data_IF_101670980203
#
_entry.id   IF_101670980203
#
_cell.length_a   1.000
_cell.length_b   1.000
_cell.length_c   1.000
_cell.angle_alpha   90.00
_cell.angle_beta   90.00
_cell.angle_gamma   90.00
#
_symmetry.space_group_name_H-M   'P 1'
#
loop_
_entity.id
_entity.type
_entity.pdbx_description
1 polymer ?
#
# COMPACT_ATOMS: atom_id res chain seq x y z
N UNK A 1 -8.54 7.96 0.52
CA UNK A 1 -8.88 6.95 -0.23
C UNK A 1 -8.03 6.86 -1.65
N UNK A 2 -8.78 8.32 -2.51
CA UNK A 2 -8.95 8.25 -3.65
C UNK A 2 -7.46 9.02 -4.32
N UNK A 3 -7.59 10.06 -3.71
CA UNK A 3 -5.87 10.45 -3.36
C UNK A 3 -4.81 9.32 -2.74
N UNK A 4 -4.79 9.19 -1.93
CA UNK A 4 -3.24 7.85 -2.07
C UNK A 4 -3.73 6.75 -3.13
N UNK A 5 -4.76 6.12 -3.58
CA UNK A 5 -4.76 5.26 -4.99
C UNK A 5 -4.04 6.21 -6.43
N UNK A 6 -3.92 7.34 -6.16
CA UNK A 6 -3.66 8.57 -7.20
C UNK A 6 -2.67 8.09 -7.35
N UNK A 7 -1.54 8.44 -6.22
CA UNK A 7 -0.39 8.96 -5.71
C UNK A 7 0.06 7.99 -6.19
N UNK A 8 -0.48 6.53 -5.33
CA UNK A 8 0.18 4.87 -5.09
C UNK A 8 0.48 4.89 -6.81
N UNK A 9 -0.32 4.67 -7.76
CA UNK A 9 -0.55 4.45 -9.17
C UNK A 9 0.55 4.99 -9.90
N UNK A 10 0.18 7.03 -10.05
CA UNK A 10 1.20 8.04 -10.58
C UNK A 10 2.95 7.51 -10.22
N UNK A 11 3.27 7.45 -9.00
CA UNK A 11 4.57 6.95 -8.42
C UNK A 11 5.01 5.97 -9.27
N UNK A 12 4.09 4.26 -9.15
CA UNK A 12 4.46 3.05 -9.45
C UNK A 12 4.89 3.07 -11.23
N UNK A 13 3.33 3.66 -11.89
CA UNK A 13 3.77 3.96 -13.55
C UNK A 13 5.09 4.92 -14.03
N UNK A 14 5.34 5.89 -12.88
CA UNK A 14 6.76 6.65 -13.07
C UNK A 14 7.94 5.57 -12.82
N UNK A 15 7.56 4.99 -11.69
CA UNK A 15 8.98 4.22 -11.14
C UNK A 15 9.07 3.32 -12.82
N UNK A 16 7.88 1.92 -12.74
CA UNK A 16 8.22 1.48 -13.98
C UNK A 16 8.66 2.06 -15.41
N UNK A 17 8.37 3.47 -15.75
CA UNK A 17 8.83 3.65 -16.86
C UNK A 17 10.45 4.59 -16.63
N UNK A 18 10.67 4.37 -15.87
CA UNK A 18 12.45 5.27 -15.41
C UNK A 18 13.41 4.39 -14.40
N UNK A 19 13.00 3.44 -13.95
CA UNK A 19 13.44 2.20 -13.54
C UNK A 19 13.38 0.74 -13.00
N UNK A 20 12.48 0.53 -14.65
CA UNK A 20 12.13 -0.72 -14.28
C UNK A 20 11.40 -1.17 -12.84
N UNK A 21 11.19 -0.40 -12.27
CA UNK A 21 10.50 -1.20 -10.57
C UNK A 21 9.24 -2.02 -11.73
N UNK A 22 8.80 -3.02 -10.23
CA UNK A 22 9.39 -3.68 -9.69
C UNK A 22 10.76 -4.57 -10.23
N UNK A 23 10.43 -4.71 -11.27
CA UNK A 23 11.72 -5.77 -11.81
C UNK A 23 12.84 -5.67 -11.54
N UNK A 24 13.34 -4.30 -11.48
CA UNK A 24 14.61 -4.14 -11.35
C UNK A 24 15.60 -4.43 -9.81
N UNK A 25 14.59 -4.96 -9.26
CA UNK A 25 15.35 -5.26 -7.53
C UNK A 25 15.31 -6.99 -7.87
N UNK A 26 15.10 -7.84 -8.91
CA UNK A 26 16.02 -8.95 -9.17
C UNK A 26 16.96 -9.15 -10.19
N UNK A 27 17.44 -7.47 -10.22
CA UNK A 27 18.87 -7.57 -10.64
C UNK A 27 20.13 -7.53 -9.28
N UNK A 28 21.17 -7.14 -10.05
CA UNK A 28 22.44 -7.47 -9.22
C UNK A 28 22.27 -6.00 -8.82
N UNK A 29 23.22 -5.95 -7.21
CA UNK A 29 23.08 -4.54 -6.76
C UNK A 29 23.89 -3.31 -7.59
N UNK A 30 25.20 -3.86 -8.11
CA UNK A 30 25.66 -2.68 -9.10
C UNK A 30 24.71 -2.62 -10.35
N UNK A 31 23.65 -3.10 -11.03
CA UNK A 31 22.89 -2.20 -11.91
C UNK A 31 22.05 -1.91 -11.19
N UNK A 32 21.65 -2.16 -10.08
CA UNK A 32 20.24 -1.50 -9.09
C UNK A 32 20.97 -0.24 -8.98
N UNK A 33 22.01 -0.11 -8.20
CA UNK A 33 22.93 0.83 -8.26
C UNK A 33 23.33 2.19 -9.38
N UNK A 34 23.47 1.81 -10.33
CA UNK A 34 23.93 2.18 -11.67
C UNK A 34 22.51 2.97 -11.84
N UNK A 35 21.45 2.00 -12.18
CA UNK A 35 20.10 2.13 -12.58
C UNK A 35 19.44 3.77 -12.33
N UNK A 36 19.83 3.77 -10.46
CA UNK A 36 19.32 4.84 -9.80
C UNK A 36 19.94 5.64 -10.00
N UNK A 37 21.55 5.71 -9.98
CA UNK A 37 22.50 7.35 -10.65
C UNK A 37 21.83 7.76 -11.88
N UNK A 38 21.07 7.03 -12.65
CA UNK A 38 20.79 7.66 -14.32
C UNK A 38 20.04 8.60 -14.54
N UNK A 39 19.07 8.71 -13.09
CA UNK A 39 17.80 9.07 -13.16
C UNK A 39 17.04 9.16 -11.43
N UNK A 40 18.45 9.29 -10.92
CA UNK A 40 18.36 9.81 -9.19
C UNK A 40 17.31 10.49 -8.65
N UNK A 41 17.49 12.01 -9.42
CA UNK A 41 16.21 13.01 -8.66
C UNK A 41 15.13 12.48 -9.30
N UNK A 42 14.59 11.95 -10.31
CA UNK A 42 13.03 11.57 -10.67
C UNK A 42 12.62 10.73 -9.97
N UNK A 43 13.75 9.43 -9.86
CA UNK A 43 13.21 8.45 -8.96
C UNK A 43 12.98 8.47 -7.43
N UNK A 44 13.91 9.11 -6.81
CA UNK A 44 14.24 9.82 -5.35
C UNK A 44 11.91 10.48 -5.59
N UNK A 45 12.30 11.26 -6.15
CA UNK A 45 10.73 12.15 -6.34
C UNK A 45 9.69 11.38 -5.94
N UNK A 46 9.51 10.16 -7.32
CA UNK A 46 8.89 9.35 -7.39
C UNK A 46 8.44 8.05 -6.18
N UNK A 47 9.76 7.52 -5.45
CA UNK A 47 9.71 6.89 -4.36
C UNK A 47 9.43 7.82 -2.87
N UNK A 48 9.55 9.13 -3.13
CA UNK A 48 8.88 10.04 -1.65
C UNK A 48 7.30 10.25 -2.14
N UNK A 49 6.97 10.00 -3.59
CA UNK A 49 5.02 9.94 -3.51
C UNK A 49 4.74 8.92 -3.41
N UNK A 50 5.51 8.11 -3.92
CA UNK A 50 4.42 6.46 -3.48
C UNK A 50 4.56 6.29 -1.86
N UNK A 51 6.11 6.47 -0.91
CA UNK A 51 6.27 6.75 0.55
C UNK A 51 4.45 7.66 0.91
N UNK A 52 4.32 8.89 0.60
CA UNK A 52 3.49 9.48 1.15
C UNK A 52 1.92 8.91 0.91
N UNK A 53 1.96 8.00 -0.47
CA UNK A 53 0.50 7.30 -0.92
C UNK A 53 0.19 6.20 0.47
N UNK A 54 1.76 5.39 0.96
CA UNK A 54 1.71 4.31 1.70
C UNK A 54 0.96 4.78 3.24
N UNK A 55 1.92 6.21 3.33
CA UNK A 55 1.76 7.43 4.66
C UNK A 55 0.16 7.28 4.84
N UNK A 56 -0.46 7.59 3.84
CA UNK A 56 -2.53 8.09 3.80
C UNK A 56 -2.88 6.54 4.48
N UNK A 57 -2.44 5.58 4.52
CA UNK A 57 -3.01 4.60 5.01
C UNK A 57 -3.32 4.70 6.11
N UNK A 58 -3.11 5.09 7.06
CA UNK A 58 -2.55 5.46 8.79
C UNK A 58 -4.59 6.27 8.91
N UNK A 59 -4.22 7.41 8.59
CA UNK A 59 -5.38 8.07 8.46
C UNK A 59 -6.65 7.42 8.24
N UNK A 60 -6.79 6.56 6.43
CA UNK A 60 -7.96 5.66 6.13
C UNK A 60 -8.33 4.59 7.55
N UNK A 61 -6.96 3.86 7.80
CA UNK A 61 -7.26 3.25 8.80
C UNK A 61 -7.96 3.36 10.28
N UNK A 62 -7.65 4.64 10.77
CA UNK A 62 -8.29 5.51 11.94
C UNK A 62 -9.78 5.57 11.88
N UNK A 63 -9.76 6.54 10.21
CA UNK A 63 -11.30 7.15 10.30
C UNK A 63 -12.31 5.64 10.04
N UNK A 64 -11.93 5.01 9.25
CA UNK A 64 -12.48 3.69 8.95
C UNK A 64 -12.85 2.26 10.15
N UNK A 65 -12.00 2.87 10.71
CA UNK A 65 -11.90 1.85 12.18
C UNK A 65 -13.16 2.39 13.16
N UNK A 66 -12.75 3.89 12.99
CA UNK A 66 -14.01 4.48 14.16
C UNK A 66 -14.89 4.48 13.72
N UNK A 67 -15.80 4.64 11.97
CA UNK A 67 -16.62 4.16 11.50
C UNK A 67 -17.22 3.07 11.77
N UNK A 68 -16.29 1.72 11.75
CA UNK A 68 -17.08 0.79 12.03
C UNK A 68 -17.57 0.56 13.47
N UNK A 69 -17.10 1.11 14.40
CA UNK A 69 -17.13 1.32 15.51
C UNK A 69 -17.36 -0.15 16.61
N UNK A 70 -16.56 -1.19 16.24
CA UNK A 70 -16.96 -2.07 17.02
C UNK A 70 -15.23 -2.96 17.52
N UNK A 71 -15.42 -4.13 18.08
CA UNK A 71 -13.76 -4.73 18.05
C UNK A 71 -12.84 -4.74 17.16
N UNK A 72 -13.15 -5.36 16.01
CA UNK A 72 -12.58 -5.43 14.80
C UNK A 72 -11.95 -4.34 14.29
N UNK A 73 -12.99 -3.17 14.20
CA UNK A 73 -12.31 -1.79 13.77
C UNK A 73 -11.45 -1.11 14.96
N UNK A 74 -11.75 -1.28 15.89
CA UNK A 74 -10.31 -0.84 16.81
C UNK A 74 -8.89 -2.12 16.01
N UNK A 75 -8.84 -3.18 16.08
CA UNK A 75 -7.99 -3.79 15.81
C UNK A 75 -7.06 -3.23 14.50
N UNK A 76 -8.41 -3.39 13.44
CA UNK A 76 -8.25 -2.64 12.18
C UNK A 76 -7.46 -1.26 12.39
N UNK A 77 -7.72 -0.44 13.07
CA UNK A 77 -6.68 0.67 13.18
C UNK A 77 -5.42 0.87 13.63
N UNK A 78 -5.24 -0.40 14.41
CA UNK A 78 -3.39 -0.62 14.97
C UNK A 78 -2.85 -1.19 14.04
N UNK A 79 -3.32 -2.05 13.39
CA UNK A 79 -2.69 -2.58 12.00
C UNK A 79 -2.68 -2.13 10.61
N UNK A 80 -3.19 -1.11 10.40
CA UNK A 80 -3.10 -0.23 9.14
C UNK A 80 -2.25 1.14 9.50
N UNK A 81 -2.71 1.29 10.82
CA UNK A 81 -1.00 2.25 11.00
C UNK A 81 0.48 1.30 10.96
N UNK A 82 0.61 -0.07 11.55
CA UNK A 82 1.75 -0.52 11.69
C UNK A 82 1.65 -0.78 9.84
N UNK A 83 1.05 -1.09 8.89
CA UNK A 83 1.13 -1.34 7.69
C UNK A 83 1.44 -0.13 6.77
N UNK A 84 1.17 1.12 7.38
CA UNK A 84 1.39 2.46 7.14
C UNK A 84 2.90 2.32 6.99
N UNK A 85 3.17 2.18 8.66
CA UNK A 85 4.73 2.47 9.20
C UNK A 85 5.69 2.00 8.37
N UNK A 86 5.41 0.12 8.30
CA UNK A 86 6.44 -0.14 7.80
C UNK A 86 7.01 -0.12 6.21
N UNK A 87 5.60 -0.28 5.97
CA UNK A 87 5.67 0.64 4.17
C UNK A 87 6.69 1.48 4.07
N UNK A 88 6.31 2.79 4.83
CA UNK A 88 6.66 4.32 5.03
C UNK A 88 8.66 3.60 4.94
N UNK A 89 8.69 3.15 5.93
CA UNK A 89 10.24 2.73 6.62
C UNK A 89 10.73 1.99 4.93
N UNK A 90 10.23 1.18 4.35
CA UNK A 90 10.66 0.47 3.11
C UNK A 90 10.93 1.26 2.22
N UNK A 91 10.72 1.95 1.85
CA UNK A 91 10.33 2.88 0.74
C UNK A 91 11.42 4.69 0.75
N UNK A 92 10.77 5.31 1.82
CA UNK A 92 12.17 5.66 2.48
C UNK A 92 13.58 5.32 2.40
N UNK A 93 14.13 4.19 2.23
CA UNK A 93 15.30 3.79 2.44
C UNK A 93 16.31 4.22 0.75
N UNK A 94 15.18 4.51 -0.13
CA UNK A 94 15.14 4.89 -1.51
C UNK A 94 15.79 6.30 -1.78
N UNK A 95 14.68 7.46 -0.79
CA UNK A 95 15.39 8.70 -1.03
C UNK A 95 16.16 9.45 0.28
N UNK A 96 16.54 8.40 1.18
CA UNK A 96 17.64 8.80 2.57
C UNK A 96 18.60 7.94 2.50
N UNK A 97 18.87 6.69 1.93
CA UNK A 97 20.06 5.58 1.83
C UNK A 97 20.72 5.39 1.30
N UNK A 98 19.62 5.14 -0.01
CA UNK A 98 20.11 4.37 -1.34
C UNK A 98 21.17 5.66 -2.20
N UNK A 99 20.76 7.04 -1.52
CA UNK A 99 21.83 7.76 -2.63
C UNK A 99 23.16 7.82 -2.18
N UNK A 100 23.40 7.51 -0.60
CA UNK A 100 24.94 7.59 0.01
C UNK A 100 25.44 6.59 -0.36
N UNK A 101 24.79 5.28 -0.70
CA UNK A 101 25.32 3.94 -1.16
C UNK A 101 25.70 4.11 -2.75
N UNK A 102 25.02 4.71 -3.21
CA UNK A 102 25.16 5.10 -4.92
C UNK A 102 26.26 5.41 -5.48
N UNK A 103 26.63 7.05 -4.24
CA UNK A 103 27.61 7.68 -4.59
C UNK A 103 28.69 6.65 -4.17
N UNK A 104 29.17 6.07 -3.71
CA UNK A 104 30.55 5.33 -2.82
C UNK A 104 30.32 3.47 -3.75
N UNK A 105 29.55 3.09 -4.38
CA UNK A 105 29.61 1.96 -4.76
C UNK A 105 29.56 0.98 -3.81
N UNK A 106 28.54 1.22 -2.91
CA UNK A 106 28.78 0.16 -1.65
C UNK A 106 27.76 -0.78 -1.57
N UNK A 107 27.93 -1.78 -2.82
CA UNK A 107 26.99 -3.37 -2.72
C UNK A 107 26.19 -3.86 -1.82
N UNK A 108 27.56 -4.32 -1.11
CA UNK A 108 27.42 -4.95 0.39
C UNK A 108 26.35 -4.38 1.01
N UNK A 109 26.67 -2.98 1.49
CA UNK A 109 25.54 -2.26 2.17
C UNK A 109 24.29 -2.12 1.75
N UNK A 110 24.50 -2.10 0.29
CA UNK A 110 22.99 -1.73 0.00
C UNK A 110 22.40 -3.14 -0.12
N UNK A 111 22.89 -4.50 -0.88
CA UNK A 111 22.22 -5.59 -0.49
C UNK A 111 21.55 -5.80 1.02
N UNK A 112 22.12 -5.49 2.11
CA UNK A 112 21.75 -5.65 3.52
C UNK A 112 20.88 -4.33 3.39
N UNK A 113 20.82 -3.44 3.06
CA UNK A 113 19.77 -2.53 3.04
C UNK A 113 18.38 -2.79 2.79
N UNK A 114 18.60 -3.37 1.41
CA UNK A 114 17.71 -3.58 0.14
C UNK A 114 17.22 -5.40 1.34
N UNK A 115 17.58 -6.29 1.65
CA UNK A 115 16.77 -7.22 2.62
C UNK A 115 16.42 -7.17 3.86
N UNK A 116 16.80 -6.04 4.31
CA UNK A 116 16.40 -5.47 5.63
C UNK A 116 14.92 -4.71 5.64
N UNK A 117 15.03 -3.82 4.54
CA UNK A 117 14.00 -2.59 5.11
C UNK A 117 13.47 -2.47 3.86
N UNK A 118 13.68 -3.47 2.62
CA UNK A 118 13.03 -3.52 1.50
C UNK A 118 12.37 -4.66 1.65
N UNK A 119 12.87 -6.42 1.43
CA UNK A 119 12.25 -6.89 1.55
C UNK A 119 11.44 -7.68 2.70
N UNK A 120 11.98 -7.43 3.96
CA UNK A 120 11.65 -8.01 5.34
C UNK A 120 10.76 -6.92 5.54
N UNK A 121 10.87 -5.46 5.49
CA UNK A 121 10.31 -4.93 6.50
C UNK A 121 9.24 -3.98 5.59
N UNK A 122 9.30 -3.46 4.56
CA UNK A 122 8.33 -2.61 3.40
C UNK A 122 7.45 -3.63 2.76
N UNK A 123 8.09 -5.20 2.04
CA UNK A 123 7.33 -5.90 1.26
C UNK A 123 6.63 -6.96 2.19
N UNK A 124 7.61 -7.98 2.93
CA UNK A 124 7.03 -9.01 3.43
C UNK A 124 5.96 -8.19 4.38
N UNK A 125 6.39 -7.41 5.66
CA UNK A 125 5.43 -7.24 6.42
C UNK A 125 4.56 -5.65 6.49
N UNK A 126 4.51 -5.73 5.17
CA UNK A 126 3.74 -4.54 4.15
C UNK A 126 2.49 -5.10 4.20
N UNK A 127 2.95 -6.44 3.42
CA UNK A 127 1.82 -7.16 2.39
C UNK A 127 1.03 -8.01 3.94
N UNK A 128 1.92 -8.55 4.18
CA UNK A 128 1.05 -9.08 5.47
C UNK A 128 -0.35 -8.08 6.25
N UNK A 129 0.73 -7.16 6.64
CA UNK A 129 -0.18 -6.38 7.44
C UNK A 129 -1.38 -5.84 6.60
N UNK A 130 -1.12 -4.97 5.29
CA UNK A 130 -2.29 -4.86 4.60
C UNK A 130 -3.24 -5.68 4.26
N UNK A 131 -2.68 -6.79 4.16
CA UNK A 131 -3.61 -8.13 3.59
C UNK A 131 -4.45 -8.31 4.76
N UNK A 132 -3.81 -8.54 6.18
CA UNK A 132 -5.14 -8.05 7.27
C UNK A 132 -5.75 -7.14 7.71
N UNK A 133 -5.19 -5.68 7.52
CA UNK A 133 -6.28 -5.08 7.41
C UNK A 133 -7.06 -4.75 6.66
N UNK A 134 -6.82 -4.97 4.90
CA UNK A 134 -8.57 -5.14 4.71
C UNK A 134 -9.62 -6.55 4.85
N UNK A 135 -9.12 -7.64 5.61
CA UNK A 135 -10.16 -8.27 5.96
C UNK A 135 -10.51 -7.91 7.52
N UNK A 136 -10.01 -7.62 8.49
CA UNK A 136 -10.10 -6.73 9.45
C UNK A 136 -11.07 -5.72 9.15
N UNK A 137 -11.11 -4.76 8.11
CA UNK A 137 -11.75 -3.62 7.71
C UNK A 137 -13.52 -4.49 6.81
N UNK A 138 -13.13 -5.08 6.39
CA UNK A 138 -14.27 -5.94 5.46
C UNK A 138 -15.23 -6.80 6.60
N UNK A 139 -14.58 -7.31 7.63
CA UNK A 139 -15.08 -7.86 8.76
C UNK A 139 -15.86 -7.14 9.62
N UNK A 140 -15.03 -5.79 10.21
CA UNK A 140 -15.62 -4.62 10.91
C UNK A 140 -16.83 -4.06 10.45
N UNK A 141 -17.08 -3.48 9.06
CA UNK A 141 -17.88 -2.64 8.17
C UNK A 141 -19.22 -3.87 7.93
N UNK A 142 -18.89 -5.33 7.51
CA UNK A 142 -19.97 -6.21 6.96
C UNK A 142 -20.09 -6.21 5.60
N UNK A 143 -21.41 -6.50 5.59
CA UNK A 143 -22.23 -6.73 4.33
C UNK A 143 -23.07 -5.58 4.45
N UNK A 144 -23.48 -4.87 5.76
CA UNK A 144 -24.03 -3.46 5.14
C UNK A 144 -23.16 -2.58 4.40
N UNK A 145 -22.00 -2.33 4.32
CA UNK A 145 -21.52 -1.27 3.14
C UNK A 145 -22.26 -1.64 1.92
N UNK A 146 -21.80 -2.86 1.43
CA UNK A 146 -21.81 -2.87 -0.59
C UNK A 146 -21.77 -4.22 -0.97
N UNK A 147 -22.65 -5.01 0.15
CA UNK A 147 -22.95 -6.27 -0.21
C UNK A 147 -21.80 -7.46 -0.74
N UNK A 148 -22.22 -8.64 -0.99
CA UNK A 148 -21.04 -9.77 -1.19
C UNK A 148 -19.91 -9.11 -2.13
N UNK A 149 -20.47 -8.51 -3.46
CA UNK A 149 -19.25 -8.19 -4.74
C UNK A 149 -18.15 -7.73 -3.98
N UNK A 150 -18.20 -6.57 -2.85
CA UNK A 150 -17.40 -5.44 -2.16
C UNK A 150 -16.28 -6.68 -1.36
N UNK A 151 -17.30 -7.27 -0.98
CA UNK A 151 -16.22 -7.98 0.05
C UNK A 151 -15.51 -9.27 -0.27
N UNK A 152 -15.79 -9.82 -1.57
CA UNK A 152 -15.33 -10.66 -2.67
C UNK A 152 -13.93 -9.56 -3.23
N UNK A 153 -14.55 -8.71 -3.84
CA UNK A 153 -13.26 -8.01 -4.28
C UNK A 153 -12.05 -7.65 -3.53
N UNK A 154 -12.37 -6.97 -2.17
CA UNK A 154 -11.22 -7.14 -1.17
C UNK A 154 -10.70 -8.29 -0.27
N UNK A 155 -11.35 -9.43 -0.36
CA UNK A 155 -10.74 -10.93 -0.04
C UNK A 155 -9.66 -11.23 -1.06
N UNK A 156 -10.23 -11.59 -2.42
CA UNK A 156 -9.41 -11.49 -3.34
C UNK A 156 -7.95 -10.64 -3.35
N UNK A 157 -8.09 -9.28 -3.57
CA UNK A 157 -7.10 -8.18 -3.75
C UNK A 157 -6.01 -8.64 -1.98
N UNK A 158 -6.81 -8.98 -1.01
CA UNK A 158 -5.86 -9.29 0.13
C UNK A 158 -4.68 -10.70 -0.06
N UNK A 159 -5.81 -11.57 -0.55
CA UNK A 159 -5.39 -13.39 -0.99
C UNK A 159 -4.44 -12.93 -1.81
N UNK A 160 -4.37 -12.09 -2.92
CA UNK A 160 -3.21 -12.07 -3.86
C UNK A 160 -1.99 -11.07 -3.44
N UNK A 161 -2.32 -9.88 -2.60
CA UNK A 161 -1.14 -9.11 -1.49
C UNK A 161 -0.64 -10.48 -0.86
N UNK A 162 -1.23 -10.53 -0.23
CA UNK A 162 -0.24 -11.75 0.69
C UNK A 162 0.70 -12.93 0.02
N UNK A 163 0.40 -13.02 -1.43
CA UNK A 163 1.00 -13.83 -2.00
C UNK A 163 2.64 -13.79 -1.83
N UNK A 164 2.61 -12.15 -2.46
CA UNK A 164 3.77 -10.94 -2.36
C UNK A 164 4.93 -11.80 -1.19
N UNK A 165 4.37 -12.24 0.53
CA UNK A 165 5.92 -12.91 0.92
C UNK A 165 6.08 -14.13 0.60
N UNK A 166 6.02 -14.39 -0.55
CA UNK A 166 6.78 -15.96 -1.26
C UNK A 166 7.34 -15.35 -2.12
N UNK A 167 7.50 -14.14 -2.92
CA UNK A 167 8.31 -14.00 -3.72
C UNK A 167 9.94 -13.66 -3.36
N UNK A 168 9.91 -13.39 -2.05
CA UNK A 168 11.56 -13.88 -1.59
C UNK A 168 12.17 -15.12 -2.07
N UNK A 169 10.85 -16.09 -1.95
CA UNK A 169 11.34 -17.84 -1.82
C UNK A 169 11.57 -18.18 -3.76
N UNK A 170 11.52 -17.05 -4.65
CA UNK A 170 11.54 -17.47 -5.89
C UNK A 170 9.89 -18.64 -6.25
N UNK A 171 8.86 -18.44 -6.00
CA UNK A 171 8.17 -19.09 -6.14
C UNK A 171 7.39 -18.31 -7.55
N UNK A 172 6.90 -19.02 -8.35
CA UNK A 172 7.08 -18.77 -9.95
C UNK A 172 5.61 -17.99 -9.63
N UNK A 173 5.10 -16.63 -10.21
CA UNK A 173 3.92 -15.95 -10.33
C UNK A 173 3.56 -15.40 -9.47
N UNK A 174 4.69 -15.16 -8.08
CA UNK A 174 3.66 -14.65 -6.99
C UNK A 174 3.84 -13.37 -6.55
N UNK A 175 5.22 -12.67 -7.54
CA UNK A 175 4.81 -11.17 -8.00
C UNK A 175 3.73 -10.86 -8.85
N UNK A 176 3.47 -11.28 -9.87
CA UNK A 176 2.62 -11.30 -11.02
C UNK A 176 1.23 -11.10 -9.57
N UNK A 177 0.87 -12.30 -8.93
CA UNK A 177 -0.24 -11.99 -8.14
C UNK A 177 -0.30 -10.92 -7.22
N UNK A 178 0.57 -10.79 -6.34
CA UNK A 178 1.28 -9.64 -5.82
C UNK A 178 0.66 -8.20 -6.34
N UNK A 179 1.63 -7.91 -7.57
CA UNK A 179 0.77 -6.65 -8.81
C UNK A 179 -0.50 -6.65 -8.85
N UNK A 180 -1.37 -7.78 -9.59
CA UNK A 180 -2.88 -7.67 -9.68
C UNK A 180 -3.63 -7.84 -8.44
N UNK A 181 -2.81 -7.73 -7.58
CA UNK A 181 -3.48 -7.95 -5.67
C UNK A 181 -3.45 -6.45 -5.43
N UNK A 182 -2.46 -5.65 -5.55
CA UNK A 182 -2.87 -4.44 -5.55
C UNK A 182 -3.29 -3.46 -6.72
N UNK A 183 -3.92 -3.86 -7.74
CA UNK A 183 -4.44 -3.42 -8.96
C UNK A 183 -5.89 -3.51 -8.38
N UNK A 184 -6.55 -4.84 -7.83
CA UNK A 184 -7.84 -4.95 -6.99
C UNK A 184 -8.33 -4.31 -6.30
N UNK A 185 -6.74 -3.85 -5.27
CA UNK A 185 -7.06 -3.34 -3.79
C UNK A 185 -7.20 -1.72 -4.02
N UNK A 186 -6.82 -0.94 -5.09
CA UNK A 186 -6.84 0.43 -5.70
C UNK A 186 -8.27 0.40 -6.13
N UNK A 187 -8.71 -0.34 -7.30
CA UNK A 187 -10.10 -0.41 -7.43
C UNK A 187 -11.27 -0.49 -6.35
N UNK A 188 -10.65 -1.66 -5.55
CA UNK A 188 -11.84 -2.01 -4.01
C UNK A 188 -11.50 -0.47 -3.42
N UNK A 189 -10.49 -0.02 -3.17
CA UNK A 189 -10.32 1.56 -1.77
C UNK A 189 -11.26 2.84 -2.81
N UNK A 190 -11.12 2.82 -3.92
CA UNK A 190 -11.64 3.85 -4.82
C UNK A 190 -13.42 3.51 -5.09
N UNK A 191 -13.87 1.81 -4.78
CA UNK A 191 -15.12 1.47 -4.89
C UNK A 191 -15.61 2.21 -3.14
N UNK A 192 -14.82 1.72 -2.60
CA UNK A 192 -14.86 1.98 -0.99
C UNK A 192 -15.29 3.57 -0.95
N UNK A 193 -14.64 4.31 -1.17
CA UNK A 193 -14.78 5.88 -1.41
C UNK A 193 -15.76 6.61 -1.33
N UNK A 194 -16.61 5.74 -3.07
CA UNK A 194 -17.52 6.14 -3.94
C UNK A 194 -19.28 5.71 -2.93
N UNK A 195 -18.65 4.69 -2.15
CA UNK A 195 -19.83 4.12 -1.45
C UNK A 195 -20.64 4.51 0.20
N UNK A 196 -18.88 5.19 0.49
CA UNK A 196 -19.32 6.20 1.59
C UNK A 196 -19.66 7.47 1.21
N UNK A 197 -19.22 7.94 0.32
CA UNK A 197 -19.68 9.36 0.00
C UNK A 197 -21.38 9.26 -0.31
N UNK A 198 -21.83 8.29 -1.27
CA UNK A 198 -23.04 7.79 -1.40
C UNK A 198 -23.97 7.91 -0.39
N UNK A 199 -23.53 7.13 0.32
CA UNK A 199 -24.50 7.02 1.72
C UNK A 199 -24.51 8.50 2.57
N UNK A 200 -23.06 9.18 3.07
CA UNK A 200 -23.21 10.18 3.69
C UNK A 200 -24.22 11.31 2.97
N UNK A 201 -24.93 11.57 1.18
CA UNK A 201 -25.60 12.28 0.31
C UNK A 201 -26.72 11.61 0.39
N UNK A 202 -27.23 10.52 0.79
CA UNK A 202 -28.49 10.01 0.58
C UNK A 202 -29.27 10.42 2.03
N UNK A 203 -28.36 9.68 3.49
CA UNK A 203 -28.64 10.09 4.79
C UNK A 203 -28.73 12.11 4.94
N UNK A 204 -29.14 12.54 3.96
CA UNK A 204 -29.36 14.37 4.37
C UNK A 204 -30.07 14.57 5.59
N UNK A 205 -29.64 15.42 6.02
CA UNK A 205 -29.83 15.95 7.63
C UNK A 205 -31.30 15.48 7.42
N UNK A 206 -31.76 14.31 8.62
CA UNK A 206 -32.97 14.86 9.10
C UNK A 206 -33.76 16.09 9.62
N UNK A 207 -34.48 16.86 8.18
CA UNK A 207 -35.30 17.86 9.06
C UNK A 207 -35.92 17.87 10.16
N UNK A 208 -35.80 18.28 11.49
CA UNK A 208 -36.43 18.59 12.38
C UNK A 208 -37.46 19.83 12.08
N UNK A 209 -38.79 18.93 11.78
CA UNK A 209 -39.76 19.63 12.15
C UNK A 209 -40.04 20.12 13.21
N UNK A 210 -40.19 21.56 13.27
CA UNK A 210 -40.39 21.85 14.75
C UNK A 210 -41.55 21.42 15.54
N UNK A 211 -41.42 21.24 16.68
CA UNK A 211 -42.75 20.71 17.63
C UNK A 211 -43.52 21.96 17.68
N UNK A 212 -44.35 21.84 17.17
CA UNK A 212 -45.98 22.83 17.16
C UNK A 212 -46.79 22.53 18.73
#
# INVERSE_FOLDING_TARGET
>A
MVVAVVLANVAFLGLGSVFNYPDILQESADEILAEFRDDEGTIITLFVILALSAALLAPIAILLGRLAGNELGRWSIGVGIAAAVVQVIGLLRWPLIVPFLADREDTDAFETVHTVLGTVVGETLGYLLTATWTVLIIYALGQRLAGRWFTYLGLIAAALIALGVLVPLDVPGTDLANFVGYILWSIWLVAFAALIWRRSHVEGPAVQLPAT
#
